data_IF_707465625302
#
_entry.id   IF_707465625302
#
_cell.length_a   1.000
_cell.length_b   1.000
_cell.length_c   1.000
_cell.angle_alpha   90.00
_cell.angle_beta   90.00
_cell.angle_gamma   90.00
#
_symmetry.space_group_name_H-M   'P 1'
#
loop_
_entity.id
_entity.type
_entity.pdbx_description
1 polymer ?
2 non-polymer ?
3 non-polymer ?
4 water ?
#
# COMPACT_ATOMS: atom_id res chain seq x y z
N UNK A 1 -15.55 4.01 -10.48
CA UNK A 1 -14.61 4.97 -11.03
C UNK A 1 -13.30 4.32 -11.48
N UNK A 2 -12.55 5.04 -12.30
CA UNK A 2 -11.15 4.74 -12.54
C UNK A 2 -10.30 5.76 -11.85
N UNK A 3 -9.43 5.29 -10.95
CA UNK A 3 -8.61 6.18 -10.16
C UNK A 3 -7.18 6.10 -10.63
N UNK A 4 -6.68 7.26 -11.04
CA UNK A 4 -5.31 7.49 -11.47
C UNK A 4 -4.33 7.31 -10.31
N UNK A 5 -3.09 6.98 -10.62
CA UNK A 5 -2.05 6.86 -9.59
C UNK A 5 -0.98 7.94 -9.68
N UNK A 6 -1.25 8.98 -10.49
CA UNK A 6 -0.36 10.12 -10.54
C UNK A 6 -0.25 10.81 -9.20
N UNK A 7 -1.35 10.80 -8.45
CA UNK A 7 -1.38 11.31 -7.08
C UNK A 7 -1.75 10.19 -6.12
N UNK A 8 -1.53 10.39 -4.83
CA UNK A 8 -2.05 9.43 -3.84
C UNK A 8 -3.52 9.23 -4.01
N UNK A 9 -3.98 7.96 -4.01
CA UNK A 9 -5.42 7.71 -4.17
C UNK A 9 -6.20 7.85 -2.86
N UNK A 10 -6.53 9.10 -2.53
CA UNK A 10 -7.25 9.42 -1.31
C UNK A 10 -8.73 9.47 -1.56
N UNK A 11 -9.48 8.92 -0.62
CA UNK A 11 -10.94 8.95 -0.70
C UNK A 11 -11.53 9.32 0.65
N UNK A 12 -12.78 9.74 0.63
CA UNK A 12 -13.54 9.96 1.84
C UNK A 12 -14.21 8.66 2.22
N UNK A 13 -14.12 8.36 3.51
CA UNK A 13 -14.87 7.26 4.06
C UNK A 13 -15.84 7.77 5.10
N UNK A 14 -16.86 6.97 5.37
CA UNK A 14 -17.77 7.20 6.48
C UNK A 14 -17.72 6.00 7.40
N UNK A 15 -17.40 6.27 8.67
CA UNK A 15 -17.22 5.21 9.62
C UNK A 15 -17.51 5.75 11.02
N UNK A 16 -18.26 4.97 11.79
CA UNK A 16 -18.57 5.33 13.17
C UNK A 16 -19.18 6.71 13.29
N UNK A 17 -19.95 7.11 12.28
CA UNK A 17 -20.60 8.43 12.27
C UNK A 17 -19.72 9.59 11.81
N UNK A 18 -18.45 9.28 11.55
CA UNK A 18 -17.46 10.31 11.20
C UNK A 18 -17.11 10.22 9.71
N UNK A 19 -16.70 11.34 9.13
CA UNK A 19 -16.09 11.34 7.79
C UNK A 19 -14.59 11.52 7.92
N UNK A 20 -13.84 10.67 7.24
CA UNK A 20 -12.39 10.72 7.30
C UNK A 20 -11.80 10.53 5.91
N UNK A 21 -10.57 11.00 5.74
CA UNK A 21 -9.85 10.77 4.49
C UNK A 21 -8.91 9.58 4.67
N UNK A 22 -8.82 8.73 3.65
CA UNK A 22 -7.97 7.55 3.74
C UNK A 22 -7.42 7.18 2.38
N UNK A 23 -6.30 6.48 2.40
CA UNK A 23 -5.57 6.09 1.22
C UNK A 23 -6.00 4.70 0.77
N UNK A 24 -6.39 4.53 -0.49
CA UNK A 24 -6.64 3.19 -1.04
C UNK A 24 -5.33 2.47 -1.23
N UNK A 25 -5.10 1.42 -0.45
CA UNK A 25 -3.75 0.90 -0.32
C UNK A 25 -3.70 -0.61 -0.57
N UNK A 26 -3.36 -0.96 -1.81
CA UNK A 26 -3.28 -2.37 -2.17
C UNK A 26 -2.18 -3.14 -1.48
N UNK A 27 -1.20 -2.44 -0.93
CA UNK A 27 -0.14 -3.09 -0.19
C UNK A 27 -0.45 -3.33 1.27
N UNK A 28 -1.63 -2.91 1.73
CA UNK A 28 -2.08 -3.10 3.11
C UNK A 28 -3.06 -4.28 3.17
N UNK A 29 -2.74 -5.29 3.97
CA UNK A 29 -3.67 -6.42 4.16
C UNK A 29 -4.94 -5.92 4.82
N UNK A 30 -4.74 -5.01 5.78
CA UNK A 30 -5.76 -4.60 6.74
C UNK A 30 -6.01 -3.08 6.61
N UNK A 31 -7.21 -2.66 6.97
CA UNK A 31 -7.55 -1.25 7.14
C UNK A 31 -7.10 -0.75 8.49
N UNK A 32 -6.36 0.37 8.51
CA UNK A 32 -5.78 0.92 9.73
C UNK A 32 -6.07 2.40 9.77
N UNK A 33 -6.73 2.83 10.84
CA UNK A 33 -7.11 4.21 11.03
C UNK A 33 -6.50 4.76 12.31
N UNK A 34 -6.26 6.08 12.28
CA UNK A 34 -5.83 6.81 13.47
C UNK A 34 -6.84 6.71 14.59
N UNK A 35 -6.39 7.06 15.79
CA UNK A 35 -7.21 6.88 16.98
C UNK A 35 -8.62 7.44 16.84
N UNK A 36 -9.58 6.62 17.20
CA UNK A 36 -10.99 6.96 17.14
C UNK A 36 -11.73 5.93 17.99
N UNK A 37 -12.96 6.27 18.37
CA UNK A 37 -13.82 5.32 19.07
C UNK A 37 -14.62 4.49 18.07
N UNK A 38 -14.75 3.20 18.36
CA UNK A 38 -15.69 2.33 17.65
C UNK A 38 -16.43 1.46 18.66
N UNK A 39 -17.68 1.08 18.36
CA UNK A 39 -18.46 0.25 19.28
C UNK A 39 -18.09 -1.23 19.22
N UNK A 40 -18.36 -1.97 20.30
CA UNK A 40 -18.28 -3.41 20.28
C UNK A 40 -16.97 -3.95 20.84
N UNK A 41 -16.76 -5.24 20.65
CA UNK A 41 -15.59 -5.92 21.19
C UNK A 41 -14.37 -5.59 20.35
N UNK A 42 -13.20 -5.63 20.98
CA UNK A 42 -11.95 -5.53 20.26
C UNK A 42 -10.89 -6.42 20.89
N UNK A 43 -9.83 -6.71 20.15
CA UNK A 43 -8.67 -7.38 20.73
C UNK A 43 -7.39 -6.72 20.24
N UNK A 44 -6.33 -6.75 21.06
CA UNK A 44 -5.07 -6.12 20.67
C UNK A 44 -4.37 -6.91 19.58
N UNK A 45 -3.59 -6.21 18.75
CA UNK A 45 -2.91 -6.81 17.61
C UNK A 45 -1.63 -6.01 17.38
N UNK A 46 -0.59 -6.65 16.86
CA UNK A 46 0.58 -5.94 16.33
C UNK A 46 0.59 -6.05 14.81
N UNK A 47 0.74 -4.92 14.12
CA UNK A 47 0.91 -4.97 12.68
C UNK A 47 2.18 -4.29 12.27
N UNK A 48 2.78 -4.80 11.21
CA UNK A 48 4.10 -4.41 10.80
C UNK A 48 4.24 -3.87 9.39
N UNK A 49 5.11 -2.90 9.25
CA UNK A 49 5.21 -2.20 7.98
C UNK A 49 6.65 -1.75 7.89
N UNK A 50 6.91 -0.81 6.99
CA UNK A 50 8.23 -0.25 6.88
C UNK A 50 8.46 0.55 8.16
N UNK A 51 9.59 0.33 8.80
CA UNK A 51 9.80 0.92 10.13
C UNK A 51 9.52 0.06 11.34
N UNK A 52 8.80 -1.04 11.20
CA UNK A 52 8.55 -1.94 12.32
C UNK A 52 7.07 -2.05 12.61
N UNK A 53 6.73 -2.30 13.86
CA UNK A 53 5.36 -2.66 14.24
C UNK A 53 4.72 -1.56 15.08
N UNK A 54 3.38 -1.48 15.01
CA UNK A 54 2.60 -0.73 15.99
C UNK A 54 1.52 -1.61 16.62
N UNK A 55 1.13 -1.28 17.83
CA UNK A 55 0.02 -1.93 18.50
C UNK A 55 -1.29 -1.24 18.15
N UNK A 56 -2.27 -2.04 17.77
CA UNK A 56 -3.59 -1.52 17.39
C UNK A 56 -4.68 -2.29 18.12
N UNK A 57 -5.89 -1.72 18.10
CA UNK A 57 -7.08 -2.42 18.53
C UNK A 57 -7.82 -2.92 17.30
N UNK A 58 -8.17 -4.20 17.30
CA UNK A 58 -8.86 -4.82 16.19
C UNK A 58 -10.35 -4.91 16.48
N UNK A 59 -11.15 -4.19 15.70
CA UNK A 59 -12.62 -4.23 15.76
C UNK A 59 -13.14 -4.97 14.55
N UNK A 60 -14.00 -5.96 14.78
CA UNK A 60 -14.56 -6.75 13.68
C UNK A 60 -15.97 -6.30 13.33
N UNK A 61 -16.40 -6.59 12.10
CA UNK A 61 -17.79 -6.36 11.69
C UNK A 61 -18.21 -4.90 11.81
N UNK A 62 -17.36 -4.01 11.32
CA UNK A 62 -17.64 -2.58 11.36
C UNK A 62 -18.14 -2.14 10.00
N UNK A 63 -19.32 -1.49 9.97
CA UNK A 63 -19.82 -0.92 8.73
C UNK A 63 -19.03 0.30 8.27
N UNK A 64 -18.78 0.40 6.97
CA UNK A 64 -18.07 1.54 6.43
C UNK A 64 -18.68 1.83 5.08
N UNK A 65 -18.52 3.07 4.63
CA UNK A 65 -18.90 3.43 3.28
C UNK A 65 -17.76 4.16 2.62
N UNK A 66 -17.46 3.76 1.38
CA UNK A 66 -16.36 4.34 0.64
C UNK A 66 -16.91 4.62 -0.75
N UNK A 67 -17.03 5.90 -1.12
CA UNK A 67 -17.46 6.26 -2.47
C UNK A 67 -18.85 5.70 -2.79
N UNK A 68 -19.76 5.81 -1.83
CA UNK A 68 -21.13 5.34 -2.02
C UNK A 68 -21.23 3.84 -1.83
N UNK A 69 -20.08 3.20 -1.66
CA UNK A 69 -20.02 1.75 -1.58
C UNK A 69 -19.99 1.32 -0.12
N UNK A 70 -21.07 0.67 0.30
CA UNK A 70 -21.13 0.08 1.63
C UNK A 70 -20.37 -1.24 1.73
N UNK A 71 -19.72 -1.44 2.86
CA UNK A 71 -19.07 -2.69 3.14
C UNK A 71 -19.04 -2.90 4.63
N UNK A 72 -18.63 -4.09 5.03
CA UNK A 72 -18.39 -4.37 6.42
C UNK A 72 -17.08 -5.12 6.53
N UNK A 73 -16.34 -4.84 7.59
CA UNK A 73 -15.12 -5.58 7.84
C UNK A 73 -14.39 -5.19 9.09
N UNK A 74 -13.20 -5.73 9.23
CA UNK A 74 -12.35 -5.43 10.36
C UNK A 74 -11.62 -4.09 10.16
N UNK A 75 -11.57 -3.29 11.23
CA UNK A 75 -10.85 -2.03 11.24
C UNK A 75 -9.87 -2.07 12.40
N UNK A 76 -8.61 -1.76 12.09
CA UNK A 76 -7.56 -1.64 13.11
C UNK A 76 -7.40 -0.17 13.47
N UNK A 77 -7.34 0.13 14.76
CA UNK A 77 -7.25 1.51 15.22
C UNK A 77 -5.99 1.67 16.07
N UNK A 78 -5.19 2.67 15.73
CA UNK A 78 -3.99 2.93 16.51
C UNK A 78 -3.13 3.99 15.86
N UNK A 79 -1.88 4.10 16.31
CA UNK A 79 -1.02 5.24 15.93
C UNK A 79 -0.39 5.09 14.56
N UNK A 80 -1.19 4.87 13.52
CA UNK A 80 -0.71 4.89 12.16
C UNK A 80 -0.49 6.33 11.73
N UNK A 81 0.58 6.60 10.97
CA UNK A 81 0.78 7.98 10.53
C UNK A 81 -0.23 8.42 9.48
N UNK A 82 -0.89 7.48 8.83
CA UNK A 82 -1.94 7.83 7.89
C UNK A 82 -3.03 6.76 7.80
N UNK A 83 -4.25 7.19 7.54
CA UNK A 83 -5.38 6.26 7.42
C UNK A 83 -5.23 5.50 6.11
N UNK A 84 -5.31 4.18 6.19
CA UNK A 84 -5.26 3.36 4.98
C UNK A 84 -6.44 2.41 4.92
N UNK A 85 -7.01 2.27 3.72
CA UNK A 85 -8.01 1.24 3.43
C UNK A 85 -7.27 0.08 2.79
N UNK A 86 -7.31 -1.06 3.47
CA UNK A 86 -6.58 -2.22 3.01
C UNK A 86 -7.45 -3.20 2.24
N UNK A 87 -6.82 -4.29 1.81
CA UNK A 87 -7.49 -5.22 0.92
C UNK A 87 -8.76 -5.82 1.50
N UNK A 88 -8.79 -5.99 2.82
CA UNK A 88 -9.97 -6.56 3.45
C UNK A 88 -11.25 -5.80 3.13
N UNK A 89 -11.15 -4.50 2.90
CA UNK A 89 -12.29 -3.70 2.47
C UNK A 89 -12.30 -3.39 0.99
N UNK A 90 -11.13 -3.27 0.37
CA UNK A 90 -11.09 -3.01 -1.06
C UNK A 90 -11.79 -4.11 -1.85
N UNK A 91 -11.67 -5.36 -1.42
CA UNK A 91 -12.34 -6.45 -2.14
C UNK A 91 -13.85 -6.24 -2.15
N UNK A 92 -14.38 -5.75 -1.03
CA UNK A 92 -15.82 -5.67 -0.83
C UNK A 92 -16.47 -4.62 -1.71
N UNK A 93 -15.70 -3.61 -2.09
CA UNK A 93 -16.20 -2.60 -3.01
C UNK A 93 -15.86 -2.94 -4.46
N UNK A 94 -15.24 -4.09 -4.70
CA UNK A 94 -14.97 -4.53 -6.06
C UNK A 94 -13.76 -3.87 -6.70
N UNK A 95 -12.81 -3.43 -5.88
CA UNK A 95 -11.65 -2.70 -6.39
C UNK A 95 -10.61 -3.66 -6.96
N UNK A 96 -10.12 -3.33 -8.16
CA UNK A 96 -9.08 -4.09 -8.84
C UNK A 96 -7.98 -3.17 -9.34
N UNK A 97 -6.79 -3.73 -9.52
CA UNK A 97 -5.71 -3.09 -10.27
C UNK A 97 -5.77 -3.50 -11.72
N UNK A 98 -5.54 -2.54 -12.61
CA UNK A 98 -5.64 -2.79 -14.05
C UNK A 98 -4.51 -2.13 -14.78
N UNK A 99 -3.88 -2.89 -15.67
CA UNK A 99 -2.88 -2.36 -16.57
C UNK A 99 -2.73 -3.28 -17.77
N UNK B 1 -3.34 -6.82 -17.34
CA UNK B 1 -4.23 -7.72 -16.63
C UNK B 1 -5.16 -6.98 -15.68
N UNK B 2 -6.12 -7.69 -15.12
CA UNK B 2 -6.91 -7.22 -14.00
C UNK B 2 -6.59 -8.07 -12.80
N UNK B 3 -6.21 -7.41 -11.71
CA UNK B 3 -5.80 -8.12 -10.50
C UNK B 3 -6.76 -7.78 -9.37
N UNK B 4 -7.44 -8.79 -8.86
CA UNK B 4 -8.27 -8.62 -7.68
C UNK B 4 -7.43 -8.69 -6.43
N UNK B 5 -8.06 -8.46 -5.29
CA UNK B 5 -7.31 -8.15 -4.07
C UNK B 5 -7.61 -9.11 -2.93
N UNK B 6 -8.21 -10.25 -3.26
CA UNK B 6 -8.48 -11.29 -2.27
C UNK B 6 -7.18 -11.86 -1.69
N UNK B 7 -6.13 -11.90 -2.51
CA UNK B 7 -4.79 -12.24 -2.05
C UNK B 7 -3.88 -11.03 -2.30
N UNK B 8 -2.69 -11.04 -1.72
CA UNK B 8 -1.74 -9.96 -1.99
C UNK B 8 -1.40 -9.89 -3.48
N UNK B 9 -1.36 -8.68 -4.05
CA UNK B 9 -1.02 -8.54 -5.49
C UNK B 9 0.48 -8.62 -5.73
N UNK B 10 0.98 -9.84 -5.60
CA UNK B 10 2.38 -10.16 -5.83
C UNK B 10 2.59 -10.44 -7.29
N UNK B 11 3.65 -9.86 -7.84
CA UNK B 11 4.00 -10.12 -9.20
C UNK B 11 5.49 -10.38 -9.29
N UNK B 12 5.91 -10.92 -10.42
CA UNK B 12 7.33 -11.09 -10.69
C UNK B 12 7.86 -9.85 -11.36
N UNK B 13 9.01 -9.38 -10.89
CA UNK B 13 9.74 -8.29 -11.50
C UNK B 13 11.10 -8.81 -11.96
N UNK B 14 11.72 -8.08 -12.87
CA UNK B 14 13.09 -8.40 -13.26
C UNK B 14 13.92 -7.15 -13.14
N UNK B 15 15.02 -7.25 -12.42
CA UNK B 15 15.92 -6.11 -12.22
C UNK B 15 17.34 -6.65 -12.15
N UNK B 16 18.27 -5.99 -12.84
CA UNK B 16 19.64 -6.51 -12.93
C UNK B 16 19.75 -7.94 -13.41
N UNK B 17 18.85 -8.34 -14.29
CA UNK B 17 18.87 -9.68 -14.88
C UNK B 17 18.25 -10.75 -13.99
N UNK B 18 17.77 -10.39 -12.82
CA UNK B 18 17.26 -11.36 -11.86
C UNK B 18 15.77 -11.18 -11.59
N UNK B 19 15.07 -12.30 -11.41
CA UNK B 19 13.66 -12.28 -11.06
C UNK B 19 13.48 -12.16 -9.56
N UNK B 20 12.54 -11.32 -9.17
CA UNK B 20 12.14 -11.19 -7.77
C UNK B 20 10.62 -11.10 -7.68
N UNK B 21 10.08 -11.34 -6.50
CA UNK B 21 8.65 -11.11 -6.25
C UNK B 21 8.46 -9.76 -5.56
N UNK B 22 7.43 -9.01 -5.96
CA UNK B 22 7.16 -7.72 -5.35
C UNK B 22 5.68 -7.45 -5.31
N UNK B 23 5.28 -6.60 -4.36
CA UNK B 23 3.90 -6.26 -4.12
C UNK B 23 3.53 -4.98 -4.86
N UNK B 24 2.47 -5.02 -5.66
CA UNK B 24 1.94 -3.79 -6.24
C UNK B 24 1.21 -2.97 -5.19
N UNK B 25 1.72 -1.78 -4.89
CA UNK B 25 1.34 -1.10 -3.67
C UNK B 25 0.94 0.34 -3.95
N UNK B 26 -0.36 0.57 -4.10
CA UNK B 26 -0.85 1.91 -4.38
C UNK B 26 -0.67 2.87 -3.22
N UNK B 27 -0.44 2.34 -2.03
CA UNK B 27 -0.15 3.17 -0.87
C UNK B 27 1.30 3.61 -0.70
N UNK B 28 2.16 3.20 -1.63
CA UNK B 28 3.59 3.55 -1.61
C UNK B 28 3.85 4.58 -2.69
N UNK B 29 4.42 5.72 -2.31
CA UNK B 29 4.80 6.72 -3.33
C UNK B 29 5.92 6.18 -4.21
N UNK B 30 6.83 5.48 -3.56
CA UNK B 30 8.07 5.03 -4.18
C UNK B 30 8.21 3.51 -4.11
N UNK B 31 9.16 3.01 -4.90
CA UNK B 31 9.47 1.59 -5.02
C UNK B 31 10.65 1.28 -4.12
N UNK B 32 10.51 0.28 -3.26
CA UNK B 32 11.53 -0.08 -2.29
C UNK B 32 11.77 -1.56 -2.33
N UNK B 33 13.02 -1.94 -2.56
CA UNK B 33 13.42 -3.33 -2.63
C UNK B 33 14.37 -3.69 -1.50
N UNK B 34 14.34 -4.94 -1.09
CA UNK B 34 15.27 -5.50 -0.14
C UNK B 34 16.69 -5.41 -0.67
N UNK B 35 17.64 -5.53 0.26
CA UNK B 35 19.05 -5.38 -0.06
C UNK B 35 19.46 -6.12 -1.32
N UNK B 36 20.17 -5.41 -2.19
CA UNK B 36 20.62 -5.94 -3.47
C UNK B 36 21.67 -4.96 -3.99
N UNK B 37 22.39 -5.36 -5.03
CA UNK B 37 23.36 -4.50 -5.68
C UNK B 37 22.75 -3.83 -6.91
N UNK B 38 23.02 -2.55 -7.09
CA UNK B 38 22.65 -1.83 -8.30
C UNK B 38 23.83 -0.97 -8.72
N UNK B 39 23.91 -0.63 -10.02
CA UNK B 39 25.04 0.16 -10.54
C UNK B 39 24.95 1.64 -10.26
N UNK B 40 26.11 2.29 -10.29
CA UNK B 40 26.18 3.74 -10.24
C UNK B 40 26.23 4.30 -8.83
N UNK B 41 25.94 5.58 -8.72
CA UNK B 41 25.96 6.25 -7.43
C UNK B 41 24.58 6.29 -6.86
N UNK B 42 24.50 6.37 -5.54
CA UNK B 42 23.22 6.48 -4.87
C UNK B 42 23.20 7.72 -4.02
N UNK B 43 21.98 8.13 -3.67
CA UNK B 43 21.74 9.29 -2.83
C UNK B 43 20.90 8.86 -1.63
N UNK B 44 20.98 9.60 -0.53
CA UNK B 44 20.28 9.19 0.68
C UNK B 44 18.80 9.55 0.62
N UNK B 45 17.97 8.71 1.24
CA UNK B 45 16.55 9.05 1.42
C UNK B 45 16.06 8.40 2.69
N UNK B 46 15.18 9.11 3.40
CA UNK B 46 14.41 8.52 4.49
C UNK B 46 12.98 8.31 4.05
N UNK B 47 12.44 7.12 4.29
CA UNK B 47 11.04 6.89 3.98
C UNK B 47 10.28 6.34 5.18
N UNK B 48 9.04 6.78 5.29
CA UNK B 48 8.27 6.61 6.51
C UNK B 48 7.08 5.73 6.25
N UNK B 49 6.85 4.84 7.19
CA UNK B 49 5.84 3.84 7.02
C UNK B 49 5.15 3.70 8.34
N UNK B 50 4.37 2.64 8.44
CA UNK B 50 3.61 2.43 9.62
C UNK B 50 4.41 2.50 10.90
N UNK B 51 5.60 1.93 10.94
CA UNK B 51 6.31 1.76 12.21
C UNK B 51 7.36 2.83 12.46
N UNK B 52 7.44 3.82 11.58
CA UNK B 52 8.49 4.81 11.65
C UNK B 52 9.23 4.85 10.34
N UNK B 53 10.49 5.25 10.37
CA UNK B 53 11.25 5.52 9.17
C UNK B 53 12.36 4.49 8.99
N UNK B 54 12.75 4.27 7.73
CA UNK B 54 14.03 3.63 7.43
C UNK B 54 14.88 4.51 6.49
N UNK B 55 16.20 4.34 6.57
CA UNK B 55 17.11 4.92 5.59
C UNK B 55 17.27 3.95 4.46
N UNK B 56 17.26 4.50 3.25
CA UNK B 56 17.43 3.69 2.05
C UNK B 56 18.46 4.33 1.11
N UNK B 57 18.91 3.56 0.13
CA UNK B 57 19.76 4.07 -0.93
C UNK B 57 18.90 4.32 -2.16
N UNK B 58 18.96 5.52 -2.70
CA UNK B 58 18.19 5.87 -3.89
C UNK B 58 19.04 5.77 -5.15
N UNK B 59 18.64 4.89 -6.05
CA UNK B 59 19.26 4.75 -7.36
C UNK B 59 18.29 5.24 -8.43
N UNK B 60 18.76 6.05 -9.36
CA UNK B 60 17.90 6.63 -10.38
C UNK B 60 18.06 5.96 -11.73
N UNK B 61 17.01 6.02 -12.55
CA UNK B 61 17.10 5.60 -13.95
C UNK B 61 17.47 4.13 -14.08
N UNK B 62 16.89 3.29 -13.25
CA UNK B 62 17.18 1.86 -13.26
C UNK B 62 16.14 1.12 -14.09
N UNK B 63 16.57 0.33 -15.09
CA UNK B 63 15.59 -0.50 -15.81
C UNK B 63 15.01 -1.61 -14.92
N UNK B 64 13.70 -1.76 -14.99
CA UNK B 64 13.02 -2.80 -14.22
C UNK B 64 11.78 -3.23 -14.98
N UNK B 65 11.55 -4.53 -15.09
CA UNK B 65 10.34 -5.08 -15.73
C UNK B 65 9.39 -5.50 -14.62
N UNK B 66 8.11 -5.16 -14.78
CA UNK B 66 7.08 -5.47 -13.78
C UNK B 66 5.98 -6.23 -14.50
N UNK B 67 5.80 -7.49 -14.17
CA UNK B 67 4.84 -8.33 -14.92
C UNK B 67 5.06 -8.23 -16.42
N UNK B 68 6.31 -8.19 -16.85
CA UNK B 68 6.64 -8.10 -18.26
C UNK B 68 6.63 -6.70 -18.86
N UNK B 69 6.09 -5.72 -18.13
CA UNK B 69 6.01 -4.35 -18.61
C UNK B 69 7.29 -3.57 -18.27
N UNK B 70 7.86 -2.90 -19.26
CA UNK B 70 9.16 -2.25 -19.08
C UNK B 70 9.03 -0.86 -18.46
N UNK B 71 9.83 -0.61 -17.42
CA UNK B 71 9.90 0.69 -16.79
C UNK B 71 11.36 1.06 -16.60
N UNK B 72 11.64 2.35 -16.41
CA UNK B 72 12.98 2.77 -16.04
C UNK B 72 12.81 3.93 -15.09
N UNK B 73 13.26 3.78 -13.85
CA UNK B 73 13.03 4.84 -12.88
C UNK B 73 13.74 4.59 -11.58
N UNK B 74 13.27 5.27 -10.56
CA UNK B 74 13.98 5.29 -9.28
C UNK B 74 13.62 4.09 -8.45
N UNK B 75 14.65 3.45 -7.92
CA UNK B 75 14.48 2.30 -7.05
C UNK B 75 15.21 2.62 -5.75
N UNK B 76 14.53 2.42 -4.63
CA UNK B 76 15.13 2.58 -3.30
C UNK B 76 15.50 1.19 -2.80
N UNK B 77 16.64 1.08 -2.12
CA UNK B 77 17.08 -0.20 -1.58
C UNK B 77 17.32 -0.05 -0.10
N UNK B 78 16.73 -0.91 0.71
CA UNK B 78 16.99 -0.89 2.14
C UNK B 78 16.21 -1.95 2.86
N UNK B 79 16.18 -1.85 4.18
CA UNK B 79 15.63 -2.92 5.03
C UNK B 79 14.13 -2.89 5.08
N UNK B 80 13.49 -3.00 3.92
CA UNK B 80 12.05 -3.12 3.86
C UNK B 80 11.63 -4.55 4.16
N UNK B 81 10.50 -4.73 4.83
CA UNK B 81 9.99 -6.08 5.08
C UNK B 81 9.60 -6.86 3.82
N UNK B 82 9.29 -6.15 2.73
CA UNK B 82 8.92 -6.81 1.49
C UNK B 82 9.19 -5.87 0.34
N UNK B 83 9.50 -6.44 -0.81
CA UNK B 83 9.66 -5.63 -2.01
C UNK B 83 8.34 -4.99 -2.40
N UNK B 84 8.32 -3.68 -2.59
CA UNK B 84 7.10 -2.98 -2.98
C UNK B 84 7.32 -2.14 -4.23
N UNK B 85 6.39 -2.23 -5.15
CA UNK B 85 6.35 -1.40 -6.32
C UNK B 85 5.38 -0.28 -6.05
N UNK B 86 5.90 0.94 -5.99
CA UNK B 86 5.10 2.11 -5.68
C UNK B 86 4.65 2.87 -6.90
N UNK B 87 3.96 3.99 -6.64
CA UNK B 87 3.29 4.71 -7.71
C UNK B 87 4.25 5.25 -8.77
N UNK B 88 5.49 5.52 -8.41
CA UNK B 88 6.45 5.99 -9.38
C UNK B 88 6.58 5.05 -10.56
N UNK B 89 6.53 3.73 -10.30
CA UNK B 89 6.58 2.76 -11.39
C UNK B 89 5.21 2.24 -11.82
N UNK B 90 4.23 2.22 -10.91
CA UNK B 90 2.88 1.83 -11.32
C UNK B 90 2.38 2.75 -12.43
N UNK B 91 2.69 4.05 -12.34
CA UNK B 91 2.28 4.98 -13.39
C UNK B 91 2.99 4.66 -14.70
N UNK B 92 4.25 4.20 -14.68
CA UNK B 92 4.96 3.88 -15.93
C UNK B 92 4.37 2.71 -16.67
N UNK B 93 3.76 1.77 -15.95
CA UNK B 93 3.16 0.61 -16.60
C UNK B 93 1.66 0.79 -16.84
N UNK B 94 1.12 1.97 -16.55
CA UNK B 94 -0.26 2.29 -16.89
C UNK B 94 -1.28 1.75 -15.91
N UNK B 95 -0.90 1.60 -14.66
CA UNK B 95 -1.79 0.98 -13.68
C UNK B 95 -2.79 1.98 -13.12
N UNK B 96 -4.05 1.54 -13.01
CA UNK B 96 -5.06 2.30 -12.32
C UNK B 96 -5.80 1.42 -11.34
N UNK B 97 -6.49 2.04 -10.39
CA UNK B 97 -7.48 1.36 -9.57
C UNK B 97 -8.87 1.56 -10.14
N UNK B 98 -9.68 0.51 -10.07
CA UNK B 98 -11.01 0.55 -10.68
C UNK B 98 -12.03 -0.13 -9.78
N UNK B 99 -13.16 0.51 -9.58
CA UNK B 99 -14.32 -0.16 -9.01
C UNK B 99 -15.64 0.46 -9.45
X LIG C 1 -12.36 -8.18 7.37
X LIG D 1 8.34 8.64 0.49
X LIG D 1 8.31 7.49 -0.43
X LIG D 1 7.84 6.34 0.04
X LIG D 1 7.86 5.21 -0.65
X LIG D 1 7.26 6.16 1.23
X LIG D 1 6.92 4.82 1.27
X LIG D 1 6.33 4.11 2.22
X LIG D 1 7.30 4.27 0.12
X LIG D 1 7.10 2.97 -0.12
X LIG D 1 6.48 2.19 0.84
X LIG D 1 6.09 2.76 2.03
X LIG D 1 5.30 1.81 3.25
X LIG D 1 5.61 2.32 4.62
X LIG D 1 5.66 0.35 3.06
X LIG D 1 3.68 1.96 3.04
X LIG D 1 3.15 3.32 3.23
X LIG D 1 1.69 3.32 3.73
X LIG D 1 1.17 4.74 3.82
X LIG D 1 1.61 2.70 5.13
X LIG D 1 3.14 1.19 1.91
X LIG D 1 2.14 0.16 2.45
X LIG D 1 1.35 -0.36 1.39
X LIG D 1 2.79 -0.95 3.27
X LIG D 1 3.68 -1.87 2.40
X LIG D 1 4.23 -2.91 3.18
X LIG D 1 3.82 -4.22 2.99
X LIG D 1 4.37 -5.25 3.76
X LIG D 1 5.33 -4.97 4.72
X LIG D 1 5.75 -3.66 4.92
X LIG D 1 5.20 -2.63 4.15
X LIG D 1 1.75 -1.78 3.88
X LIG D 1 1.55 -1.88 5.20
X LIG D 1 2.22 -1.23 6.01
X LIG D 1 0.56 -2.71 5.56
X LIG D 1 0.34 -2.93 6.95
X LIG D 1 0.64 -4.41 7.29
X LIG D 1 -1.16 -2.91 7.13
X LIG D 1 -1.61 -4.19 6.63
X LIG D 1 -0.59 -5.18 6.82
X LIG D 1 -0.28 -5.75 5.52
X LIG D 1 1.09 -5.42 5.18
X LIG D 1 1.79 -5.00 6.46
X LIG D 1 2.25 -6.20 7.10
X LIG D 1 3.41 -6.07 7.93
X LIG D 1 4.12 -7.35 8.36
X LIG D 1 5.21 -7.31 9.14
X LIG D 1 3.58 -8.70 7.88
X LIG E 1 -14.35 -10.15 -7.22
X LIG F 1 10.80 7.23 -11.04
#
# INVERSE_FOLDING_TARGET
>A
PQITLWQRPLVTIKIGGQLKEALLDTGADDTVLEEMSLPGRWKPKMIGGIGGFIKVRQYDQIPIEICGHKAIGTVLVGPTPTNVIGRNLLTQIGCTLNF
>B
PQITLWQRPLVTIKIGGQLKEALLDTGADDTVLEEMSLPGRWKPKMIGGIGGFIKVRQYDQIPIEICGHKAIGTVLVGPTPTNVIGRNLLTQIGCTLNF
>C hetero
1 CL CL
>D hetero
1 QHA CAB NBA CBL NAZ OBG CBN CAS CBM CAR CAQ CBK SBW OAF OAG NBT CAX CBO CAD CAC CAY CBP OAH CBQ CAW CBJ CAO CAM CAL CAN CAP NBB CBI OAE OBF CBS CBV CAV OBE CBU OBD CAU CBR OBC CAT CBH FAI CAA
>E hetero
1 CL CL
>F hetero
1 CL CL
#
